data_IF_940286018113
#
_entry.id   IF_940286018113
#
_cell.length_a   1.000
_cell.length_b   1.000
_cell.length_c   1.000
_cell.angle_alpha   90.00
_cell.angle_beta   90.00
_cell.angle_gamma   90.00
#
_symmetry.space_group_name_H-M   'P 1'
#
loop_
_entity.id
_entity.type
_entity.pdbx_description
1 polymer ?
2 non-polymer ?
3 non-polymer ?
4 water ?
#
# COMPACT_ATOMS: atom_id res chain seq x y z
N UNK A 1 19.20 6.22 -13.00
CA UNK A 1 19.34 6.16 -11.51
C UNK A 1 18.31 7.07 -10.84
N UNK A 2 17.50 6.50 -9.94
CA UNK A 2 16.53 7.31 -9.18
C UNK A 2 17.26 8.45 -8.48
N UNK A 3 16.77 9.67 -8.67
CA UNK A 3 17.38 10.82 -8.05
C UNK A 3 17.18 10.77 -6.54
N UNK A 4 18.08 11.41 -5.80
CA UNK A 4 17.95 11.48 -4.35
C UNK A 4 16.66 12.19 -3.95
N UNK A 5 16.32 13.27 -4.65
CA UNK A 5 15.08 14.00 -4.40
C UNK A 5 13.86 13.10 -4.56
N UNK A 6 13.83 12.33 -5.66
CA UNK A 6 12.72 11.41 -5.92
C UNK A 6 12.68 10.26 -4.92
N UNK A 7 13.86 9.78 -4.51
CA UNK A 7 13.93 8.71 -3.51
C UNK A 7 13.37 9.19 -2.17
N UNK A 8 13.69 10.42 -1.77
CA UNK A 8 13.10 10.98 -0.55
C UNK A 8 11.57 11.06 -0.66
N UNK A 9 11.08 11.55 -1.79
CA UNK A 9 9.63 11.65 -1.98
C UNK A 9 8.94 10.28 -1.94
N UNK A 10 9.53 9.31 -2.62
CA UNK A 10 9.03 7.93 -2.60
C UNK A 10 8.98 7.36 -1.18
N UNK A 11 10.09 7.51 -0.46
CA UNK A 11 10.24 6.88 0.85
C UNK A 11 9.51 7.61 1.96
N UNK A 12 9.33 8.92 1.83
CA UNK A 12 8.95 9.73 2.99
C UNK A 12 7.74 10.64 2.85
N UNK A 13 7.22 10.82 1.63
CA UNK A 13 6.12 11.76 1.44
C UNK A 13 4.79 11.07 1.24
N UNK A 14 3.84 11.40 2.10
CA UNK A 14 2.46 10.98 1.92
C UNK A 14 1.52 12.11 2.32
N UNK A 15 1.55 13.18 1.54
CA UNK A 15 0.82 14.40 1.88
C UNK A 15 -0.70 14.19 1.90
N UNK A 16 -1.34 14.62 2.97
CA UNK A 16 -2.79 14.49 3.12
C UNK A 16 -3.25 14.56 4.57
N UNK A 17 -4.56 14.71 4.75
CA UNK A 17 -5.16 14.89 6.07
C UNK A 17 -5.43 13.60 6.84
N UNK A 18 -5.77 12.52 6.12
CA UNK A 18 -6.12 11.26 6.75
C UNK A 18 -5.48 10.05 6.04
N UNK A 19 -4.14 9.92 6.14
CA UNK A 19 -3.42 8.86 5.43
C UNK A 19 -3.85 7.43 5.78
N UNK A 20 -4.27 7.22 7.02
CA UNK A 20 -4.58 5.89 7.54
C UNK A 20 -6.08 5.56 7.49
N UNK A 21 -6.91 6.54 7.12
CA UNK A 21 -8.34 6.35 6.97
C UNK A 21 -8.69 5.12 6.14
N UNK A 22 -9.82 4.49 6.48
CA UNK A 22 -10.31 3.31 5.75
C UNK A 22 -10.54 3.62 4.27
N UNK A 23 -10.88 4.87 3.97
CA UNK A 23 -11.13 5.29 2.59
C UNK A 23 -9.88 5.15 1.72
N UNK A 24 -8.71 5.11 2.35
CA UNK A 24 -7.43 4.99 1.66
C UNK A 24 -6.97 3.56 1.40
N UNK A 25 -7.73 2.60 1.89
CA UNK A 25 -7.32 1.19 1.80
C UNK A 25 -6.98 0.79 0.37
N UNK A 26 -7.89 1.07 -0.57
CA UNK A 26 -7.63 0.69 -1.95
C UNK A 26 -6.41 1.38 -2.56
N UNK A 27 -6.21 2.66 -2.27
CA UNK A 27 -5.01 3.35 -2.75
C UNK A 27 -3.75 2.62 -2.30
N UNK A 28 -3.69 2.25 -1.01
CA UNK A 28 -2.54 1.55 -0.46
C UNK A 28 -2.39 0.15 -1.05
N UNK A 29 -3.50 -0.58 -1.09
CA UNK A 29 -3.51 -1.98 -1.53
C UNK A 29 -3.22 -2.14 -3.00
N UNK A 30 -3.84 -1.31 -3.84
CA UNK A 30 -3.62 -1.39 -5.28
C UNK A 30 -2.17 -1.09 -5.60
N UNK A 31 -1.56 -0.22 -4.80
CA UNK A 31 -0.14 0.07 -4.93
C UNK A 31 0.71 -1.11 -4.47
N UNK A 32 0.50 -1.54 -3.22
CA UNK A 32 1.32 -2.58 -2.62
C UNK A 32 1.25 -3.90 -3.41
N UNK A 33 0.05 -4.24 -3.87
CA UNK A 33 -0.18 -5.50 -4.59
C UNK A 33 0.11 -5.40 -6.10
N UNK A 34 0.78 -4.31 -6.50
CA UNK A 34 1.36 -4.16 -7.85
C UNK A 34 0.32 -4.10 -8.96
N UNK A 35 -0.75 -3.34 -8.72
CA UNK A 35 -1.77 -3.13 -9.73
C UNK A 35 -1.85 -1.67 -10.22
N UNK A 36 -0.80 -0.90 -9.95
CA UNK A 36 -0.69 0.47 -10.45
C UNK A 36 0.64 0.73 -11.16
N UNK A 37 1.19 -0.32 -11.78
CA UNK A 37 2.42 -0.18 -12.54
C UNK A 37 2.13 -0.10 -14.04
N UNK A 38 2.45 1.05 -14.65
CA UNK A 38 2.21 1.26 -16.08
C UNK A 38 0.87 1.92 -16.34
N UNK A 39 -0.17 1.39 -15.71
CA UNK A 39 -1.49 2.00 -15.71
C UNK A 39 -2.22 1.63 -14.41
N UNK A 40 -3.27 2.36 -14.08
CA UNK A 40 -4.09 2.01 -12.94
C UNK A 40 -5.06 0.91 -13.35
N UNK A 41 -5.02 -0.21 -12.64
CA UNK A 41 -6.03 -1.23 -12.84
C UNK A 41 -7.38 -0.60 -12.47
N UNK A 42 -8.35 -0.61 -13.41
CA UNK A 42 -9.59 0.12 -13.19
C UNK A 42 -10.47 -0.41 -12.06
N UNK A 43 -10.59 -1.73 -11.95
CA UNK A 43 -11.48 -2.37 -10.98
C UNK A 43 -10.76 -3.58 -10.42
N UNK A 44 -10.78 -3.71 -9.09
CA UNK A 44 -10.20 -4.88 -8.44
C UNK A 44 -10.86 -5.18 -7.11
N UNK A 45 -11.16 -6.45 -6.89
CA UNK A 45 -11.81 -6.92 -5.67
C UNK A 45 -10.83 -7.66 -4.74
N UNK A 46 -10.86 -7.30 -3.46
CA UNK A 46 -10.15 -8.06 -2.43
C UNK A 46 -11.16 -8.84 -1.60
N UNK A 47 -10.77 -10.05 -1.24
CA UNK A 47 -11.64 -10.95 -0.47
C UNK A 47 -11.06 -11.14 0.91
N UNK A 48 -11.92 -10.97 1.92
CA UNK A 48 -11.46 -11.01 3.31
C UNK A 48 -11.70 -12.34 4.04
N UNK A 49 -12.26 -13.30 3.31
CA UNK A 49 -12.52 -14.65 3.84
C UNK A 49 -11.26 -15.50 3.81
N UNK A 50 -11.30 -16.61 4.54
CA UNK A 50 -10.26 -17.62 4.53
C UNK A 50 -9.91 -18.01 3.09
N UNK A 51 -8.62 -18.21 2.82
CA UNK A 51 -8.19 -18.78 1.53
C UNK A 51 -8.87 -20.14 1.28
N UNK A 52 -9.06 -20.92 2.35
CA UNK A 52 -9.77 -22.20 2.24
C UNK A 52 -11.20 -22.02 1.73
N UNK A 53 -11.88 -20.98 2.22
CA UNK A 53 -13.24 -20.69 1.78
C UNK A 53 -13.27 -20.23 0.32
N UNK A 54 -12.25 -19.47 -0.08
CA UNK A 54 -12.18 -18.98 -1.46
C UNK A 54 -11.84 -20.14 -2.41
N UNK A 55 -10.89 -20.96 -2.02
CA UNK A 55 -10.59 -22.20 -2.78
C UNK A 55 -11.80 -23.12 -2.91
N UNK A 56 -12.61 -23.19 -1.85
CA UNK A 56 -13.81 -24.05 -1.84
C UNK A 56 -14.79 -23.69 -2.95
N UNK A 57 -14.78 -22.43 -3.38
CA UNK A 57 -15.68 -21.96 -4.43
C UNK A 57 -15.52 -22.78 -5.72
N UNK A 58 -14.31 -23.30 -5.95
CA UNK A 58 -13.99 -24.12 -7.13
C UNK A 58 -14.71 -25.47 -7.12
N UNK A 59 -15.43 -25.76 -6.03
CA UNK A 59 -16.23 -26.97 -5.94
C UNK A 59 -17.71 -26.64 -5.75
N UNK A 60 -18.06 -25.37 -5.94
CA UNK A 60 -19.44 -24.91 -5.74
C UNK A 60 -20.23 -24.75 -7.04
N UNK A 61 -21.00 -23.67 -7.17
CA UNK A 61 -21.94 -23.50 -8.30
C UNK A 61 -21.20 -23.07 -9.57
N UNK A 62 -21.25 -23.91 -10.61
CA UNK A 62 -20.69 -23.53 -11.91
C UNK A 62 -21.51 -22.38 -12.50
N UNK A 63 -20.81 -21.37 -13.02
CA UNK A 63 -21.45 -20.29 -13.76
C UNK A 63 -20.53 -19.87 -14.91
N UNK A 64 -21.10 -19.38 -16.00
CA UNK A 64 -20.28 -18.96 -17.12
C UNK A 64 -19.53 -17.67 -16.78
N UNK A 65 -18.26 -17.61 -17.16
CA UNK A 65 -17.49 -16.39 -16.98
C UNK A 65 -18.05 -15.30 -17.89
N UNK A 66 -17.84 -14.04 -17.49
CA UNK A 66 -18.26 -12.89 -18.29
C UNK A 66 -17.71 -12.97 -19.71
N UNK A 67 -16.48 -13.47 -19.86
CA UNK A 67 -15.83 -13.54 -21.17
C UNK A 67 -16.16 -14.80 -21.95
N UNK A 68 -17.10 -15.60 -21.47
CA UNK A 68 -17.54 -16.78 -22.21
C UNK A 68 -16.77 -18.04 -21.90
N UNK A 69 -15.69 -17.94 -21.12
CA UNK A 69 -15.01 -19.14 -20.64
C UNK A 69 -15.92 -19.91 -19.69
N UNK A 70 -15.62 -21.19 -19.51
CA UNK A 70 -16.53 -22.13 -18.88
C UNK A 70 -15.90 -22.79 -17.67
N UNK A 71 -15.03 -22.07 -16.97
CA UNK A 71 -14.40 -22.59 -15.77
C UNK A 71 -14.65 -21.68 -14.58
N UNK A 72 -15.77 -20.93 -14.60
CA UNK A 72 -16.13 -20.08 -13.48
C UNK A 72 -17.09 -20.73 -12.51
N UNK A 73 -17.05 -20.22 -11.27
CA UNK A 73 -17.77 -20.78 -10.14
C UNK A 73 -18.23 -19.64 -9.26
N UNK A 74 -19.46 -19.75 -8.76
CA UNK A 74 -20.02 -18.74 -7.87
C UNK A 74 -20.07 -19.31 -6.46
N UNK A 75 -19.67 -18.50 -5.48
CA UNK A 75 -19.72 -18.92 -4.08
C UNK A 75 -21.16 -19.16 -3.65
N UNK A 76 -21.38 -20.24 -2.90
CA UNK A 76 -22.69 -20.60 -2.39
C UNK A 76 -23.21 -19.52 -1.43
N UNK A 77 -22.31 -18.97 -0.63
CA UNK A 77 -22.66 -17.94 0.34
C UNK A 77 -22.00 -16.62 -0.03
N UNK A 78 -22.50 -15.54 0.57
CA UNK A 78 -21.87 -14.23 0.42
C UNK A 78 -20.53 -14.23 1.15
N UNK A 79 -19.64 -13.36 0.69
CA UNK A 79 -18.34 -13.15 1.31
C UNK A 79 -18.07 -11.69 1.58
N UNK A 80 -17.26 -11.42 2.60
CA UNK A 80 -16.82 -10.07 2.88
C UNK A 80 -15.74 -9.68 1.88
N UNK A 81 -16.03 -8.67 1.09
CA UNK A 81 -15.10 -8.26 0.03
C UNK A 81 -14.96 -6.74 0.06
N UNK A 82 -13.91 -6.24 -0.58
CA UNK A 82 -13.71 -4.81 -0.76
C UNK A 82 -13.53 -4.56 -2.25
N UNK A 83 -14.37 -3.69 -2.79
CA UNK A 83 -14.29 -3.26 -4.16
C UNK A 83 -13.37 -2.03 -4.22
N UNK A 84 -12.40 -2.08 -5.13
CA UNK A 84 -11.56 -0.93 -5.43
C UNK A 84 -11.83 -0.51 -6.86
N UNK A 85 -12.27 0.73 -7.05
CA UNK A 85 -12.56 1.26 -8.39
C UNK A 85 -11.97 2.63 -8.55
N UNK A 86 -11.37 2.87 -9.70
CA UNK A 86 -10.85 4.18 -10.02
C UNK A 86 -11.93 5.23 -9.88
N UNK A 87 -11.57 6.36 -9.28
CA UNK A 87 -12.44 7.52 -9.22
C UNK A 87 -12.37 8.25 -10.56
N UNK A 88 -13.31 9.16 -10.79
CA UNK A 88 -13.34 9.97 -12.00
C UNK A 88 -12.16 10.94 -12.11
N UNK A 89 -11.41 11.07 -11.03
CA UNK A 89 -10.25 11.95 -10.95
C UNK A 89 -8.94 11.23 -11.20
N UNK A 90 -8.96 9.91 -11.00
CA UNK A 90 -7.79 9.05 -11.15
C UNK A 90 -7.10 9.18 -12.51
N UNK A 91 -5.80 9.46 -12.47
CA UNK A 91 -4.99 9.51 -13.68
C UNK A 91 -3.56 9.09 -13.38
N UNK A 92 -3.15 7.97 -13.97
CA UNK A 92 -1.77 7.49 -13.85
C UNK A 92 -0.79 8.64 -14.08
N UNK A 93 0.31 8.71 -13.30
CA UNK A 93 0.73 7.79 -12.24
C UNK A 93 0.11 8.06 -10.87
N UNK A 94 -0.88 8.97 -10.83
CA UNK A 94 -1.61 9.24 -9.61
C UNK A 94 -2.95 8.51 -9.63
N UNK A 95 -2.88 7.20 -9.43
CA UNK A 95 -4.08 6.37 -9.36
C UNK A 95 -4.83 6.71 -8.09
N UNK A 96 -6.15 6.71 -8.19
CA UNK A 96 -7.02 7.01 -7.06
C UNK A 96 -8.21 6.07 -7.10
N UNK A 97 -8.51 5.48 -5.95
CA UNK A 97 -9.56 4.49 -5.84
C UNK A 97 -10.58 4.84 -4.77
N UNK A 98 -11.84 4.53 -5.07
CA UNK A 98 -12.89 4.49 -4.09
C UNK A 98 -12.92 3.10 -3.49
N UNK A 99 -12.93 3.05 -2.16
CA UNK A 99 -12.99 1.81 -1.38
C UNK A 99 -14.42 1.57 -0.94
N UNK A 100 -14.97 0.42 -1.29
CA UNK A 100 -16.32 0.06 -0.90
C UNK A 100 -16.36 -1.34 -0.30
N UNK A 101 -16.75 -1.42 0.96
CA UNK A 101 -16.83 -2.71 1.65
C UNK A 101 -18.26 -3.22 1.51
N UNK A 102 -18.38 -4.43 0.97
CA UNK A 102 -19.69 -5.06 0.77
C UNK A 102 -19.64 -6.55 1.08
N UNK A 103 -20.81 -7.17 1.15
CA UNK A 103 -20.93 -8.62 1.24
C UNK A 103 -21.72 -9.11 0.03
N UNK A 104 -21.07 -9.90 -0.82
CA UNK A 104 -21.67 -10.39 -2.05
C UNK A 104 -21.14 -11.78 -2.34
N UNK A 105 -21.85 -12.51 -3.20
CA UNK A 105 -21.32 -13.75 -3.75
C UNK A 105 -20.18 -13.41 -4.69
N UNK A 106 -19.13 -14.23 -4.72
CA UNK A 106 -18.05 -14.01 -5.67
C UNK A 106 -18.10 -15.02 -6.81
N UNK A 107 -17.63 -14.59 -7.97
CA UNK A 107 -17.46 -15.50 -9.09
C UNK A 107 -15.99 -15.47 -9.49
N UNK A 108 -15.37 -16.65 -9.48
CA UNK A 108 -13.96 -16.80 -9.82
C UNK A 108 -13.79 -17.87 -10.90
N UNK A 109 -12.77 -17.72 -11.74
CA UNK A 109 -12.36 -18.79 -12.64
C UNK A 109 -11.41 -19.69 -11.88
N UNK A 110 -11.56 -21.01 -12.08
CA UNK A 110 -10.71 -22.00 -11.41
C UNK A 110 -9.90 -22.78 -12.43
N UNK A 111 -8.61 -22.94 -12.14
CA UNK A 111 -7.71 -23.59 -13.09
C UNK A 111 -6.58 -24.28 -12.37
N UNK A 112 -5.86 -25.10 -13.12
CA UNK A 112 -4.73 -25.83 -12.57
C UNK A 112 -5.12 -27.11 -11.87
N UNK A 113 -4.12 -27.78 -11.31
CA UNK A 113 -4.31 -28.98 -10.51
C UNK A 113 -3.42 -28.85 -9.27
N UNK A 114 -4.00 -28.75 -8.07
CA UNK A 114 -5.43 -28.69 -7.74
C UNK A 114 -6.12 -27.51 -8.41
N UNK A 115 -7.43 -27.65 -8.64
CA UNK A 115 -8.19 -26.56 -9.26
C UNK A 115 -8.41 -25.46 -8.22
N UNK A 116 -7.81 -24.30 -8.46
CA UNK A 116 -7.87 -23.18 -7.53
C UNK A 116 -8.24 -21.89 -8.27
N UNK A 117 -8.67 -20.84 -7.55
CA UNK A 117 -8.99 -19.58 -8.23
C UNK A 117 -7.80 -18.99 -8.96
N UNK A 118 -8.01 -18.63 -10.22
CA UNK A 118 -6.96 -18.01 -11.02
C UNK A 118 -7.33 -16.63 -11.56
N UNK A 119 -8.62 -16.30 -11.51
CA UNK A 119 -9.14 -15.02 -12.03
C UNK A 119 -10.35 -14.62 -11.18
N UNK A 120 -10.45 -13.34 -10.83
CA UNK A 120 -11.67 -12.87 -10.18
C UNK A 120 -12.56 -12.30 -11.27
N UNK A 121 -13.75 -12.89 -11.44
CA UNK A 121 -14.62 -12.54 -12.53
C UNK A 121 -15.66 -11.46 -12.23
N UNK A 122 -16.36 -11.61 -11.12
CA UNK A 122 -17.53 -10.79 -10.83
C UNK A 122 -17.95 -10.97 -9.38
N UNK A 123 -18.82 -10.08 -8.92
CA UNK A 123 -19.53 -10.28 -7.66
C UNK A 123 -21.00 -10.12 -7.95
N UNK A 124 -21.84 -10.82 -7.20
CA UNK A 124 -23.27 -10.79 -7.44
C UNK A 124 -24.06 -10.77 -6.13
N UNK B 1 7.98 -17.49 -14.00
CA UNK B 1 6.77 -16.61 -14.01
C UNK B 1 5.87 -16.90 -12.81
N UNK B 2 5.37 -15.83 -12.19
CA UNK B 2 4.38 -15.92 -11.12
C UNK B 2 3.25 -16.85 -11.54
N UNK B 3 2.86 -17.78 -10.66
CA UNK B 3 1.79 -18.71 -11.00
C UNK B 3 0.46 -17.98 -11.01
N UNK B 4 -0.50 -18.50 -11.78
CA UNK B 4 -1.84 -17.92 -11.82
C UNK B 4 -2.49 -17.95 -10.43
N UNK B 5 -2.27 -19.03 -9.70
CA UNK B 5 -2.75 -19.14 -8.32
C UNK B 5 -2.18 -18.04 -7.43
N UNK B 6 -0.86 -17.84 -7.50
CA UNK B 6 -0.17 -16.81 -6.73
C UNK B 6 -0.63 -15.41 -7.15
N UNK B 7 -0.86 -15.25 -8.45
CA UNK B 7 -1.33 -13.95 -8.97
C UNK B 7 -2.71 -13.63 -8.42
N UNK B 8 -3.59 -14.64 -8.36
CA UNK B 8 -4.90 -14.45 -7.76
C UNK B 8 -4.77 -14.05 -6.29
N UNK B 9 -3.90 -14.74 -5.55
CA UNK B 9 -3.73 -14.43 -4.13
C UNK B 9 -3.22 -13.00 -3.97
N UNK B 10 -2.28 -12.62 -4.83
CA UNK B 10 -1.71 -11.26 -4.79
C UNK B 10 -2.76 -10.19 -5.09
N UNK B 11 -3.53 -10.43 -6.14
CA UNK B 11 -4.46 -9.41 -6.60
C UNK B 11 -5.73 -9.37 -5.77
N UNK B 12 -6.14 -10.51 -5.23
CA UNK B 12 -7.51 -10.64 -4.70
C UNK B 12 -7.68 -11.12 -3.27
N UNK B 13 -6.61 -11.56 -2.60
CA UNK B 13 -6.75 -12.08 -1.24
C UNK B 13 -6.20 -11.12 -0.18
N UNK B 14 -7.04 -10.84 0.82
CA UNK B 14 -6.58 -10.13 2.02
C UNK B 14 -7.32 -10.69 3.23
N UNK B 15 -7.04 -11.96 3.53
CA UNK B 15 -7.66 -12.68 4.65
C UNK B 15 -7.32 -12.11 6.02
N UNK B 16 -6.12 -11.54 6.13
CA UNK B 16 -5.57 -11.18 7.43
C UNK B 16 -5.77 -9.76 7.88
N UNK B 17 -6.43 -8.94 7.04
CA UNK B 17 -6.61 -7.51 7.34
C UNK B 17 -7.95 -7.04 6.83
N UNK B 18 -8.32 -5.79 7.18
CA UNK B 18 -9.49 -5.15 6.58
C UNK B 18 -9.25 -3.65 6.45
N UNK B 19 -10.02 -2.97 5.58
CA UNK B 19 -9.91 -1.51 5.42
C UNK B 19 -10.06 -0.72 6.71
N UNK B 20 -10.90 -1.19 7.62
CA UNK B 20 -11.27 -0.41 8.81
C UNK B 20 -10.09 -0.19 9.75
N UNK B 21 -9.04 -0.98 9.58
CA UNK B 21 -7.84 -0.81 10.38
C UNK B 21 -7.13 0.51 10.11
N UNK B 22 -6.44 1.01 11.12
CA UNK B 22 -5.56 2.16 11.01
C UNK B 22 -4.13 1.68 11.21
N UNK B 23 -4.00 0.53 11.89
CA UNK B 23 -2.71 -0.01 12.30
C UNK B 23 -1.93 -0.70 11.18
N UNK B 24 -2.62 -0.96 10.07
CA UNK B 24 -2.02 -1.66 8.94
C UNK B 24 -1.34 -0.70 7.96
N UNK B 25 -1.46 0.60 8.23
CA UNK B 25 -0.91 1.64 7.33
C UNK B 25 0.55 1.40 6.93
N UNK B 26 1.41 1.26 7.92
CA UNK B 26 2.82 1.05 7.63
C UNK B 26 3.07 -0.23 6.84
N UNK B 27 2.40 -1.33 7.19
CA UNK B 27 2.57 -2.55 6.41
C UNK B 27 2.32 -2.33 4.92
N UNK B 28 1.24 -1.62 4.63
CA UNK B 28 0.84 -1.38 3.26
C UNK B 28 1.73 -0.34 2.56
N UNK B 29 2.03 0.75 3.27
CA UNK B 29 2.83 1.82 2.71
C UNK B 29 4.29 1.44 2.47
N UNK B 30 4.87 0.70 3.41
CA UNK B 30 6.25 0.22 3.22
C UNK B 30 6.33 -0.70 2.03
N UNK B 31 5.27 -1.49 1.83
CA UNK B 31 5.17 -2.34 0.65
C UNK B 31 5.00 -1.50 -0.62
N UNK B 32 4.00 -0.61 -0.59
CA UNK B 32 3.69 0.26 -1.72
C UNK B 32 4.91 1.02 -2.21
N UNK B 33 5.66 1.59 -1.27
CA UNK B 33 6.80 2.47 -1.57
C UNK B 33 8.13 1.72 -1.68
N UNK B 34 8.04 0.39 -1.77
CA UNK B 34 9.18 -0.46 -2.15
C UNK B 34 10.34 -0.42 -1.16
N UNK B 35 10.01 -0.50 0.12
CA UNK B 35 11.01 -0.57 1.19
C UNK B 35 10.99 -1.92 1.90
N UNK B 36 10.37 -2.91 1.26
CA UNK B 36 10.29 -4.27 1.81
C UNK B 36 10.86 -5.32 0.87
N UNK B 37 11.63 -4.88 -0.11
CA UNK B 37 12.23 -5.79 -1.08
C UNK B 37 13.70 -6.06 -0.73
N UNK B 38 14.06 -7.34 -0.67
CA UNK B 38 15.41 -7.76 -0.26
C UNK B 38 15.52 -7.94 1.24
N UNK B 39 15.07 -6.93 1.98
CA UNK B 39 14.99 -6.96 3.44
C UNK B 39 13.95 -5.92 3.90
N UNK B 40 13.54 -6.00 5.15
CA UNK B 40 12.62 -5.01 5.70
C UNK B 40 13.42 -3.80 6.17
N UNK B 41 13.15 -2.64 5.58
CA UNK B 41 13.75 -1.42 6.08
C UNK B 41 13.28 -1.29 7.53
N UNK B 42 14.22 -1.20 8.48
CA UNK B 42 13.87 -1.26 9.91
C UNK B 42 13.02 -0.09 10.40
N UNK B 43 13.31 1.11 9.92
CA UNK B 43 12.65 2.31 10.41
C UNK B 43 12.45 3.25 9.25
N UNK B 44 11.23 3.77 9.12
CA UNK B 44 10.94 4.75 8.09
C UNK B 44 9.79 5.65 8.47
N UNK B 45 9.94 6.93 8.18
CA UNK B 45 8.94 7.93 8.51
C UNK B 45 8.25 8.47 7.26
N UNK B 46 6.92 8.52 7.32
CA UNK B 46 6.15 9.22 6.29
C UNK B 46 5.65 10.56 6.82
N UNK B 47 5.73 11.57 5.97
CA UNK B 47 5.31 12.91 6.33
C UNK B 47 4.03 13.28 5.58
N UNK B 48 3.07 13.83 6.32
CA UNK B 48 1.74 14.10 5.77
C UNK B 48 1.46 15.57 5.46
N UNK B 49 2.45 16.42 5.76
CA UNK B 49 2.41 17.82 5.37
C UNK B 49 2.64 17.92 3.86
N UNK B 50 2.42 19.11 3.30
CA UNK B 50 2.68 19.33 1.89
C UNK B 50 4.15 19.15 1.54
N UNK B 51 4.41 18.77 0.30
CA UNK B 51 5.78 18.69 -0.21
C UNK B 51 6.45 20.07 -0.08
N UNK B 52 5.72 21.14 -0.35
CA UNK B 52 6.24 22.50 -0.20
C UNK B 52 6.76 22.77 1.21
N UNK B 53 5.98 22.38 2.22
CA UNK B 53 6.37 22.57 3.63
C UNK B 53 7.61 21.76 4.00
N UNK B 54 7.69 20.54 3.48
CA UNK B 54 8.84 19.69 3.79
C UNK B 54 10.08 20.24 3.09
N UNK B 55 9.95 20.63 1.82
CA UNK B 55 11.05 21.26 1.10
C UNK B 55 11.57 22.50 1.83
N UNK B 56 10.65 23.25 2.43
CA UNK B 56 10.98 24.49 3.13
C UNK B 56 11.90 24.27 4.34
N UNK B 57 11.91 23.07 4.88
CA UNK B 57 12.75 22.75 6.04
C UNK B 57 14.22 22.98 5.71
N UNK B 58 14.61 22.80 4.45
CA UNK B 58 16.01 22.98 4.04
C UNK B 58 16.49 24.43 4.18
N UNK B 59 15.55 25.35 4.39
CA UNK B 59 15.88 26.75 4.59
C UNK B 59 15.66 27.18 6.05
N UNK B 60 15.38 26.19 6.90
CA UNK B 60 15.10 26.47 8.32
C UNK B 60 16.34 26.24 9.19
N UNK B 61 16.16 25.77 10.43
CA UNK B 61 17.28 25.73 11.40
C UNK B 61 18.32 24.64 11.13
N UNK B 62 19.57 25.04 10.92
CA UNK B 62 20.69 24.10 10.85
C UNK B 62 20.91 23.38 12.18
N UNK B 63 20.96 22.05 12.12
CA UNK B 63 21.19 21.21 13.30
C UNK B 63 22.14 20.09 12.95
N UNK B 64 22.67 19.43 13.99
CA UNK B 64 23.60 18.32 13.78
C UNK B 64 22.89 17.12 13.13
N UNK B 65 23.54 16.47 12.16
CA UNK B 65 23.04 15.21 11.59
C UNK B 65 23.46 14.08 12.48
N UNK B 66 22.62 13.06 12.59
CA UNK B 66 22.97 11.88 13.37
C UNK B 66 24.26 11.21 12.87
N UNK B 67 24.54 11.35 11.57
CA UNK B 67 25.76 10.76 11.00
C UNK B 67 26.94 11.75 10.90
N UNK B 68 26.80 12.90 11.54
CA UNK B 68 27.90 13.84 11.63
C UNK B 68 28.15 14.70 10.40
N UNK B 69 27.33 14.53 9.36
CA UNK B 69 27.36 15.45 8.22
C UNK B 69 26.77 16.77 8.67
N UNK B 70 26.98 17.81 7.87
CA UNK B 70 26.58 19.15 8.26
C UNK B 70 25.53 19.72 7.32
N UNK B 71 24.66 18.85 6.81
CA UNK B 71 23.62 19.26 5.87
C UNK B 71 22.20 18.99 6.38
N UNK B 72 22.03 18.97 7.71
CA UNK B 72 20.72 18.69 8.29
C UNK B 72 20.02 19.92 8.79
N UNK B 73 18.69 19.90 8.70
CA UNK B 73 17.86 21.05 9.04
C UNK B 73 16.62 20.57 9.76
N UNK B 74 16.23 21.33 10.77
CA UNK B 74 15.09 21.00 11.62
C UNK B 74 13.91 21.91 11.28
N UNK B 75 12.71 21.33 11.20
CA UNK B 75 11.53 22.12 10.88
C UNK B 75 11.24 23.12 12.00
N UNK B 76 10.73 24.28 11.63
CA UNK B 76 10.43 25.34 12.59
C UNK B 76 9.22 25.00 13.45
N UNK B 77 8.38 24.11 12.93
CA UNK B 77 7.19 23.70 13.65
C UNK B 77 7.05 22.19 13.60
N UNK B 78 6.19 21.65 14.45
CA UNK B 78 5.92 20.22 14.42
C UNK B 78 5.17 19.90 13.12
N UNK B 79 5.31 18.66 12.67
CA UNK B 79 4.65 18.16 11.49
C UNK B 79 3.92 16.86 11.78
N UNK B 80 2.84 16.62 11.05
CA UNK B 80 2.12 15.35 11.14
C UNK B 80 2.91 14.33 10.34
N UNK B 81 3.42 13.33 11.06
CA UNK B 81 4.21 12.27 10.47
C UNK B 81 3.75 10.92 11.01
N UNK B 82 4.11 9.84 10.32
CA UNK B 82 3.86 8.49 10.80
C UNK B 82 5.17 7.73 10.84
N UNK B 83 5.51 7.23 12.03
CA UNK B 83 6.69 6.40 12.17
C UNK B 83 6.30 4.96 11.91
N UNK B 84 7.08 4.31 11.04
CA UNK B 84 6.93 2.89 10.77
C UNK B 84 8.15 2.15 11.28
N UNK B 85 7.93 1.33 12.31
CA UNK B 85 9.02 0.64 12.96
C UNK B 85 8.78 -0.85 12.90
N UNK B 86 9.74 -1.58 12.34
CA UNK B 86 9.65 -3.03 12.26
C UNK B 86 9.49 -3.65 13.65
N UNK B 87 8.50 -4.53 13.78
CA UNK B 87 8.19 -5.17 15.05
C UNK B 87 9.15 -6.33 15.33
N UNK B 88 9.16 -6.80 16.58
CA UNK B 88 9.96 -7.95 16.97
C UNK B 88 9.56 -9.23 16.24
N UNK B 89 8.26 -9.36 15.95
CA UNK B 89 7.73 -10.54 15.29
C UNK B 89 7.87 -10.51 13.76
N UNK B 90 8.31 -9.37 13.23
CA UNK B 90 8.55 -9.21 11.80
C UNK B 90 9.70 -10.09 11.33
N UNK B 91 9.50 -10.74 10.19
CA UNK B 91 10.49 -11.62 9.61
C UNK B 91 10.30 -11.62 8.10
N UNK B 92 11.32 -11.14 7.37
CA UNK B 92 11.30 -11.11 5.91
C UNK B 92 10.93 -12.47 5.32
N UNK B 93 10.10 -12.50 4.24
CA UNK B 93 9.53 -11.39 3.47
C UNK B 93 8.24 -10.80 4.03
N UNK B 94 7.76 -11.33 5.15
CA UNK B 94 6.58 -10.81 5.82
C UNK B 94 6.94 -9.67 6.77
N UNK B 95 7.15 -8.49 6.20
CA UNK B 95 7.61 -7.33 6.97
C UNK B 95 6.49 -6.71 7.76
N UNK B 96 6.66 -6.68 9.08
CA UNK B 96 5.63 -6.19 9.98
C UNK B 96 6.10 -4.92 10.67
N UNK B 97 5.21 -3.93 10.70
CA UNK B 97 5.50 -2.63 11.25
C UNK B 97 4.46 -2.19 12.27
N UNK B 98 4.93 -1.51 13.30
CA UNK B 98 4.06 -0.74 14.18
C UNK B 98 3.92 0.65 13.58
N UNK B 99 2.67 1.05 13.41
CA UNK B 99 2.31 2.37 12.93
C UNK B 99 2.11 3.30 14.12
N UNK B 100 2.87 4.38 14.17
CA UNK B 100 2.72 5.37 15.22
C UNK B 100 2.48 6.73 14.61
N UNK B 101 1.31 7.30 14.92
CA UNK B 101 0.99 8.64 14.46
C UNK B 101 1.65 9.64 15.40
N UNK B 102 2.45 10.52 14.84
CA UNK B 102 3.21 11.47 15.67
C UNK B 102 3.14 12.89 15.13
N UNK B 103 3.30 13.85 16.04
CA UNK B 103 3.46 15.24 15.67
C UNK B 103 4.71 15.77 16.34
N UNK B 104 5.80 15.81 15.58
CA UNK B 104 7.10 16.24 16.07
C UNK B 104 7.79 17.09 15.00
N UNK B 105 8.80 17.85 15.41
CA UNK B 105 9.70 18.52 14.47
C UNK B 105 10.48 17.44 13.74
N UNK B 106 10.72 17.64 12.44
CA UNK B 106 11.49 16.67 11.66
C UNK B 106 12.86 17.23 11.38
N UNK B 107 13.82 16.34 11.16
CA UNK B 107 15.16 16.74 10.76
C UNK B 107 15.46 16.02 9.48
N UNK B 108 15.76 16.78 8.44
CA UNK B 108 16.09 16.20 7.14
C UNK B 108 17.48 16.62 6.71
N UNK B 109 18.15 15.73 6.00
CA UNK B 109 19.38 16.10 5.32
C UNK B 109 18.97 16.68 3.98
N UNK B 110 19.62 17.77 3.57
CA UNK B 110 19.29 18.38 2.28
C UNK B 110 20.46 18.34 1.32
N UNK B 111 20.15 18.26 0.02
CA UNK B 111 21.18 18.19 -1.01
C UNK B 111 20.63 18.63 -2.36
N UNK B 112 21.52 18.84 -3.32
CA UNK B 112 21.11 19.34 -4.63
C UNK B 112 21.02 20.85 -4.67
N UNK B 113 20.75 21.38 -5.86
CA UNK B 113 20.57 22.81 -6.08
C UNK B 113 19.37 22.99 -7.01
N UNK B 114 18.23 23.48 -6.47
CA UNK B 114 18.02 23.90 -5.08
C UNK B 114 18.14 22.77 -4.08
N UNK B 115 18.56 23.13 -2.86
CA UNK B 115 18.69 22.18 -1.77
C UNK B 115 17.31 21.66 -1.39
N UNK B 116 17.13 20.34 -1.52
CA UNK B 116 15.86 19.67 -1.20
C UNK B 116 16.13 18.48 -0.26
N UNK B 117 15.10 17.98 0.45
CA UNK B 117 15.37 16.85 1.34
C UNK B 117 15.82 15.60 0.59
N UNK B 118 16.85 14.94 1.12
CA UNK B 118 17.36 13.72 0.51
C UNK B 118 17.38 12.53 1.48
N UNK B 119 17.30 12.82 2.77
CA UNK B 119 17.42 11.82 3.83
C UNK B 119 16.53 12.31 4.98
N UNK B 120 15.79 11.39 5.59
CA UNK B 120 15.01 11.75 6.79
C UNK B 120 15.85 11.32 7.98
N UNK B 121 16.40 12.29 8.70
CA UNK B 121 17.39 11.97 9.72
C UNK B 121 16.77 11.51 11.04
N UNK B 122 15.75 12.22 11.48
CA UNK B 122 15.16 12.00 12.80
C UNK B 122 13.95 12.90 13.00
N UNK B 123 13.18 12.62 14.04
CA UNK B 123 12.23 13.59 14.52
C UNK B 123 12.61 13.92 15.95
N UNK B 124 12.28 15.13 16.38
CA UNK B 124 12.67 15.58 17.72
C UNK B 124 11.45 16.17 18.45
#
# INVERSE_FOLDING_TARGET
KESAAAKFERQHMDSGNSPSSSSNYCNLMMCCRKMTQGKCKPVNTFVHESLADVKAVCSQKKVTCKNGQTNCYQSKSTMRITDCRETGSSKYPNCAYKTTQVEKHIIVACGGKPSVPVHFDASV
KESAAAKFERQHMDSGNSPSSSSNYCNLMMCCRKMTQGKCKPVNTFVHESLADVKAVCSQKKVTCKNGQTNCYQSKSTMRITDCRETGSSKYPNCAYKTTQVEKHIIVACGGKPSVPVHFDASV
#
